data_IF_661935845800
#
_entry.id   IF_661935845800
#
_cell.length_a   1.000
_cell.length_b   1.000
_cell.length_c   1.000
_cell.angle_alpha   90.00
_cell.angle_beta   90.00
_cell.angle_gamma   90.00
#
_symmetry.space_group_name_H-M   'P 1'
#
loop_
_entity.id
_entity.type
_entity.pdbx_description
1 polymer ?
#
# COMPACT_ATOMS: atom_id res chain seq x y z
N UNK A 1 -34.54 -5.33 -0.62
CA UNK A 1 -32.89 -4.64 -1.83
C UNK A 1 -31.87 -5.30 -2.06
N UNK A 2 -31.15 -5.22 -2.66
CA UNK A 2 -29.84 -6.19 -2.80
C UNK A 2 -28.51 -5.36 -2.15
N UNK A 3 -28.13 -6.17 -1.19
CA UNK A 3 -26.95 -5.51 -0.52
C UNK A 3 -25.81 -5.11 -1.28
N UNK A 4 -25.57 -3.55 -1.33
CA UNK A 4 -24.87 -3.22 -2.00
C UNK A 4 -23.24 -3.72 -1.74
N UNK A 5 -21.98 -4.52 -2.77
CA UNK A 5 -20.93 -4.80 -1.87
C UNK A 5 -19.96 -4.13 -1.38
N UNK A 6 -18.89 -4.28 -0.25
CA UNK A 6 -18.71 -3.32 0.86
C UNK A 6 -17.33 -2.58 0.08
N UNK A 7 -16.85 -3.48 -1.58
CA UNK A 7 -15.87 -2.58 -2.17
C UNK A 7 -16.29 -1.30 -2.64
N UNK A 8 -17.54 -1.06 -2.70
CA UNK A 8 -17.62 0.58 -3.05
C UNK A 8 -17.46 1.12 -2.34
N UNK A 9 -17.27 0.71 -0.46
CA UNK A 9 -16.32 1.72 0.31
C UNK A 9 -15.44 2.64 -0.09
N UNK A 10 -14.69 1.69 -0.90
CA UNK A 10 -13.32 1.96 -1.67
C UNK A 10 -13.20 2.78 -2.60
N UNK A 11 -14.31 2.27 -3.79
CA UNK A 11 -14.58 3.49 -4.65
C UNK A 11 -15.36 4.56 -5.02
N UNK A 12 -15.93 4.71 -3.70
CA UNK A 12 -17.04 5.46 -3.17
C UNK A 12 -15.74 6.58 -2.46
N UNK A 13 -15.16 6.18 -2.06
CA UNK A 13 -14.11 7.28 -1.61
C UNK A 13 -12.73 7.43 -2.60
N UNK A 14 -12.39 6.68 -3.39
CA UNK A 14 -11.57 7.56 -4.67
C UNK A 14 -12.19 8.43 -5.60
N UNK A 15 -13.65 8.24 -5.76
CA UNK A 15 -14.68 9.21 -6.46
C UNK A 15 -14.57 10.43 -5.59
N UNK A 16 -15.07 10.13 -4.41
CA UNK A 16 -15.08 12.02 -3.56
C UNK A 16 -13.49 12.42 -3.12
N UNK A 17 -12.59 11.84 -3.57
CA UNK A 17 -11.43 12.58 -3.21
C UNK A 17 -10.89 13.05 -4.85
N UNK A 18 -11.18 12.40 -5.99
CA UNK A 18 -11.02 12.85 -7.34
C UNK A 18 -12.25 14.21 -7.50
N UNK A 19 -13.41 14.26 -6.92
CA UNK A 19 -14.22 15.10 -7.12
C UNK A 19 -14.19 16.34 -6.00
N UNK A 20 -13.91 16.33 -4.61
CA UNK A 20 -13.76 16.99 -4.19
C UNK A 20 -12.77 17.58 -2.74
N UNK A 21 -11.71 16.69 -3.60
CA UNK A 21 -10.21 16.51 -2.52
C UNK A 21 -9.17 18.18 -2.73
N UNK A 22 -8.70 18.25 -1.20
CA UNK A 22 -8.13 19.80 -1.75
C UNK A 22 -6.99 19.06 -2.16
N UNK A 23 -6.17 20.02 -3.25
CA UNK A 23 -4.74 19.74 -3.55
C UNK A 23 -3.65 20.49 -2.56
N UNK A 24 -3.00 19.02 -2.70
CA UNK A 24 -1.81 19.64 -1.82
C UNK A 24 -0.98 19.43 -2.52
N UNK A 25 0.41 19.82 -2.22
CA UNK A 25 2.10 18.37 -3.06
C UNK A 25 2.92 18.00 -1.95
N UNK A 26 2.81 16.71 -2.11
CA UNK A 26 3.95 15.62 -1.67
C UNK A 26 5.08 16.03 -1.59
N UNK A 27 5.50 16.17 0.27
CA UNK A 27 6.76 16.57 0.52
C UNK A 27 8.16 15.42 0.62
N UNK A 28 8.69 15.51 -0.78
CA UNK A 28 9.87 14.56 -1.16
C UNK A 28 9.70 14.36 -2.70
N UNK A 29 8.39 14.18 -3.18
CA UNK A 29 8.28 13.95 -4.60
C UNK A 29 7.91 15.16 -5.30
N UNK A 30 7.54 16.03 -4.35
CA UNK A 30 6.61 17.32 -5.66
C UNK A 30 6.18 16.99 -6.02
N UNK A 31 4.94 16.02 -6.23
CA UNK A 31 4.09 15.54 -7.05
C UNK A 31 2.48 16.61 -6.10
N UNK A 32 1.77 16.65 -7.34
CA UNK A 32 0.67 17.19 -7.03
C UNK A 32 -0.46 16.56 -6.44
N UNK A 33 -0.64 16.36 -5.35
CA UNK A 33 -1.98 15.36 -5.02
C UNK A 33 -3.65 15.75 -4.62
N UNK A 34 -4.70 15.23 -4.61
CA UNK A 34 -5.80 16.12 -4.17
C UNK A 34 -5.88 14.58 -2.51
N UNK A 35 -6.12 15.45 -1.23
CA UNK A 35 -6.75 14.39 -0.04
C UNK A 35 -8.12 15.12 0.39
N UNK A 36 -8.39 14.64 1.16
CA UNK A 36 -9.37 14.10 2.06
C UNK A 36 -8.99 13.65 3.26
N UNK A 37 -9.59 14.62 4.46
CA UNK A 37 -9.42 14.60 6.09
C UNK A 37 -10.75 13.21 6.58
N UNK A 38 -10.20 12.32 7.43
CA UNK A 38 -10.90 11.60 8.23
C UNK A 38 -11.89 10.54 8.02
N UNK A 39 -11.47 10.06 6.48
CA UNK A 39 -12.40 9.04 5.62
C UNK A 39 -12.28 7.20 6.71
N UNK A 40 -13.75 6.76 6.59
CA UNK A 40 -13.38 5.45 6.96
C UNK A 40 -14.14 4.33 6.60
N UNK A 41 -13.23 2.89 6.19
CA UNK A 41 -14.04 2.22 5.70
C UNK A 41 -14.05 0.71 6.84
N UNK A 42 -15.29 0.43 6.59
CA UNK A 42 -15.28 -1.30 7.48
C UNK A 42 -15.50 -2.32 6.84
N UNK A 43 -14.97 -3.27 7.07
CA UNK A 43 -14.91 -4.83 6.20
C UNK A 43 -15.82 -5.44 7.54
N UNK A 44 -16.65 -6.36 7.22
CA UNK A 44 -16.40 -7.86 8.22
C UNK A 44 -15.91 -9.02 7.62
N UNK A 45 -14.68 -9.29 8.58
CA UNK A 45 -14.33 -10.69 8.14
C UNK A 45 -14.37 -11.62 8.62
N UNK A 46 -16.11 -11.61 9.58
CA UNK A 46 -17.09 -12.87 9.48
C UNK A 46 -17.21 -13.03 8.48
N UNK A 47 -17.61 -12.69 7.33
CA UNK A 47 -17.80 -12.83 6.29
C UNK A 47 -17.65 -12.74 4.99
N UNK A 48 -16.66 -12.46 4.94
CA UNK A 48 -15.68 -12.57 3.83
C UNK A 48 -14.35 -11.74 3.85
N UNK A 49 -12.64 -11.89 2.73
CA UNK A 49 -11.62 -11.58 3.24
C UNK A 49 -11.46 -9.79 2.05
N UNK A 50 -11.41 -9.04 2.45
CA UNK A 50 -11.64 -7.46 1.61
C UNK A 50 -10.18 -7.24 1.14
N UNK A 51 -10.35 -8.20 -0.23
CA UNK A 51 -9.19 -7.81 -1.15
C UNK A 51 -10.01 -7.64 -2.40
N UNK A 52 -9.69 -6.41 -2.89
CA UNK A 52 -10.11 -5.47 -4.00
C UNK A 52 -9.74 -6.06 -5.38
N UNK A 53 -10.99 -6.83 -5.63
CA UNK A 53 -11.49 -6.96 -7.29
C UNK A 53 -11.36 -6.26 -8.48
N UNK A 54 -11.75 -5.12 -8.41
CA UNK A 54 -11.44 -4.38 -9.43
C UNK A 54 -10.32 -4.05 -10.16
N UNK A 55 -9.24 -4.31 -9.12
CA UNK A 55 -8.15 -4.33 -9.58
C UNK A 55 -7.58 -5.64 -9.26
N UNK A 56 -6.21 -5.92 -9.40
CA UNK A 56 -5.74 -7.56 -9.33
C UNK A 56 -4.63 -6.64 -8.20
N UNK A 57 -4.62 -7.56 -7.21
CA UNK A 57 -4.04 -7.08 -5.76
C UNK A 57 -2.52 -7.66 -5.46
N UNK A 58 -1.40 -7.28 -5.40
CA UNK A 58 -0.28 -7.74 -5.54
C UNK A 58 -0.22 -8.91 -3.66
N UNK A 59 -0.64 -9.89 -4.45
CA UNK A 59 -1.38 -10.97 -2.86
C UNK A 59 0.28 -11.90 -2.22
N UNK A 60 1.31 -12.09 -3.23
CA UNK A 60 2.30 -12.74 -2.89
C UNK A 60 3.01 -11.91 -1.93
N UNK A 61 3.14 -10.37 -2.37
CA UNK A 61 4.21 -9.95 -1.76
C UNK A 61 3.47 -9.07 -0.66
N UNK A 62 2.13 -8.97 -0.05
CA UNK A 62 1.79 -8.44 0.72
C UNK A 62 1.77 -9.77 1.62
N UNK A 63 1.45 -11.09 2.00
CA UNK A 63 2.35 -12.20 2.96
C UNK A 63 3.25 -12.20 3.21
N UNK A 64 4.27 -12.54 2.08
CA UNK A 64 6.01 -12.13 3.16
C UNK A 64 6.26 -11.44 3.26
N UNK A 65 5.83 -9.73 3.11
CA UNK A 65 6.01 -8.68 4.38
C UNK A 65 5.29 -9.05 5.39
N UNK A 66 3.89 -9.28 5.21
CA UNK A 66 3.46 -9.59 6.48
C UNK A 66 4.38 -10.83 7.28
N UNK A 67 4.76 -11.96 7.10
CA UNK A 67 5.72 -12.78 7.54
C UNK A 67 6.97 -11.82 8.00
N UNK A 68 7.60 -11.27 7.23
CA UNK A 68 8.73 -10.59 7.14
C UNK A 68 8.61 -9.47 8.67
N UNK A 69 7.78 -8.99 8.69
CA UNK A 69 7.27 -8.29 10.14
C UNK A 69 7.44 -9.17 11.22
N UNK A 70 6.49 -9.68 11.32
CA UNK A 70 5.83 -10.98 12.00
C UNK A 70 7.58 -11.92 12.97
N UNK A 71 8.51 -11.93 12.17
CA UNK A 71 9.60 -12.04 12.03
C UNK A 71 10.56 -11.38 12.47
N UNK A 72 10.40 -10.63 12.92
CA UNK A 72 11.26 -9.02 13.35
C UNK A 72 12.05 -9.02 12.52
N UNK A 73 12.65 -9.41 11.19
CA UNK A 73 13.86 -9.65 10.55
C UNK A 73 13.90 -7.66 10.28
N UNK A 74 15.21 -7.24 9.66
CA UNK A 74 14.80 -5.89 8.94
C UNK A 74 15.51 -6.07 8.22
N UNK A 75 16.17 -6.60 7.69
CA UNK A 75 17.21 -6.92 6.40
C UNK A 75 16.09 -7.68 5.16
N UNK A 76 15.96 -6.86 4.19
CA UNK A 76 15.03 -7.11 2.57
C UNK A 76 15.79 -8.31 2.01
N UNK A 77 17.22 -8.97 2.27
CA UNK A 77 17.25 -10.21 1.55
C UNK A 77 15.97 -10.87 1.18
N UNK A 78 15.25 -11.23 2.67
CA UNK A 78 14.12 -12.63 2.73
C UNK A 78 12.84 -12.03 1.59
N UNK A 79 12.98 -10.94 1.68
CA UNK A 79 11.78 -10.45 0.75
C UNK A 79 12.61 -10.31 -0.53
N UNK A 80 13.52 -10.10 -0.88
CA UNK A 80 14.19 -10.37 -2.56
C UNK A 80 14.70 -11.92 -2.95
N UNK A 81 14.93 -12.82 -1.65
CA UNK A 81 15.35 -13.79 -2.24
C UNK A 81 13.72 -14.61 -2.28
N UNK A 82 12.71 -14.12 -2.08
CA UNK A 82 11.60 -14.56 -2.45
C UNK A 82 10.89 -13.81 -3.45
N UNK A 83 11.34 -13.06 -4.31
CA UNK A 83 10.99 -12.70 -5.38
C UNK A 83 10.08 -11.01 -4.91
N UNK A 84 10.18 -10.63 -3.94
CA UNK A 84 9.12 -8.79 -3.22
C UNK A 84 9.92 -7.85 -3.12
N UNK A 85 9.83 -7.02 -3.57
CA UNK A 85 10.71 -5.64 -4.41
C UNK A 85 10.11 -4.60 -4.11
N UNK A 86 8.96 -4.72 -2.76
CA UNK A 86 7.99 -3.59 -2.79
C UNK A 86 9.33 -2.71 -1.76
N UNK A 87 10.36 -3.55 -0.84
CA UNK A 87 11.19 -2.45 -0.48
C UNK A 87 12.88 -2.43 -0.91
N UNK A 88 12.87 -2.16 -2.31
CA UNK A 88 14.05 -2.22 -2.44
C UNK A 88 14.71 -1.10 -3.08
N UNK A 89 13.28 0.28 -3.27
CA UNK A 89 14.22 1.68 -3.69
C UNK A 89 14.62 2.15 -2.46
N UNK A 90 14.48 2.23 -0.93
CA UNK A 90 15.23 2.86 0.08
C UNK A 90 16.48 2.31 0.52
N UNK A 91 16.21 0.87 0.54
CA UNK A 91 17.51 0.22 1.46
C UNK A 91 18.45 -0.05 0.08
N UNK A 92 18.17 -0.48 -1.17
CA UNK A 92 18.91 -0.68 -1.97
C UNK A 92 20.10 0.70 -2.21
N UNK A 93 19.01 2.22 -2.25
CA UNK A 93 19.73 3.45 -2.16
C UNK A 93 20.65 3.57 -0.97
N UNK A 94 20.12 3.05 0.46
CA UNK A 94 20.93 2.88 1.39
C UNK A 94 22.77 2.27 0.97
N UNK A 95 21.93 1.09 0.28
CA UNK A 95 23.32 -0.05 0.13
C UNK A 95 24.28 0.96 -0.59
N UNK A 96 23.77 1.04 -1.74
CA UNK A 96 24.58 1.99 -2.68
C UNK A 96 25.54 2.97 -2.14
N UNK A 97 24.92 3.82 -1.42
CA UNK A 97 25.45 5.16 -0.56
C UNK A 97 26.21 4.23 0.11
N UNK A 98 26.21 3.60 0.74
CA UNK A 98 27.92 2.59 1.93
C UNK A 98 28.49 1.94 0.82
N UNK A 99 28.12 1.55 -0.38
CA UNK A 99 29.79 0.61 -1.14
C UNK A 99 30.42 2.28 -2.15
N UNK A 100 29.33 3.45 -2.11
CA UNK A 100 30.40 4.35 -2.87
C UNK A 100 31.40 5.07 -1.71
N UNK A 101 31.26 4.98 -0.70
CA UNK A 101 32.15 5.68 0.38
C UNK A 101 33.09 4.34 0.71
N UNK A 102 33.28 3.13 0.76
CA UNK A 102 34.02 2.26 1.22
C UNK A 102 33.50 1.43 2.12
#
# INVERSE_FOLDING_TARGET
>A
MKKRHPEYQYLDLASEILKDGIPIVDRGTNIGLKSLFARQMRFDLTKDFPLLTTKKVYWKGVIHELYWFMSGQTNIKYLVDNNVHIWDDYPYKIYMGKVKKG
#
